data_IF_319928060627
#
_entry.id   IF_319928060627
#
_cell.length_a   1.000
_cell.length_b   1.000
_cell.length_c   1.000
_cell.angle_alpha   90.00
_cell.angle_beta   90.00
_cell.angle_gamma   90.00
#
_symmetry.space_group_name_H-M   'P 1'
#
loop_
_entity.id
_entity.type
_entity.pdbx_description
1 polymer ?
#
# COMPACT_ATOMS: atom_id res chain seq x y z
N UNK A 1 27.92 18.85 7.60
CA UNK A 1 28.53 19.16 8.22
C UNK A 1 29.32 20.77 7.87
N UNK A 2 29.77 20.64 6.81
CA UNK A 2 30.81 21.54 5.85
C UNK A 2 29.95 23.28 5.89
N UNK A 3 28.61 22.85 5.27
CA UNK A 3 27.50 24.21 5.42
C UNK A 3 27.27 24.61 6.88
N UNK A 4 27.25 23.96 7.58
CA UNK A 4 26.95 24.07 9.06
C UNK A 4 27.84 25.15 9.86
N UNK A 5 28.72 24.16 9.67
CA UNK A 5 30.24 25.16 9.91
C UNK A 5 30.51 26.56 9.65
N UNK A 6 30.58 26.51 7.60
CA UNK A 6 31.05 27.90 7.40
C UNK A 6 30.10 28.74 7.08
N UNK A 7 28.33 28.84 7.74
CA UNK A 7 27.58 29.30 8.07
C UNK A 7 27.28 29.87 9.42
N UNK A 8 28.34 29.34 10.29
CA UNK A 8 27.88 29.14 11.82
C UNK A 8 26.30 28.71 12.51
N UNK A 9 25.78 27.66 11.91
CA UNK A 9 24.62 27.29 12.02
C UNK A 9 24.65 26.08 13.33
N UNK A 10 25.48 25.93 14.29
CA UNK A 10 25.54 24.49 14.84
C UNK A 10 24.80 24.82 16.10
N UNK A 11 24.25 26.29 15.91
CA UNK A 11 23.27 26.39 17.44
C UNK A 11 21.77 26.41 16.40
N UNK A 12 21.48 26.46 15.58
CA UNK A 12 20.09 26.07 14.93
C UNK A 12 19.17 25.08 15.29
N UNK A 13 18.03 24.83 15.05
CA UNK A 13 17.19 23.53 15.20
C UNK A 13 17.14 23.31 13.56
N UNK A 14 17.44 22.02 13.28
CA UNK A 14 17.69 21.32 12.08
C UNK A 14 16.35 20.48 11.84
N UNK A 15 16.40 20.21 10.93
CA UNK A 15 14.83 19.31 10.22
C UNK A 15 14.76 18.87 8.83
N UNK A 16 14.77 17.27 8.59
CA UNK A 16 14.64 17.19 7.57
C UNK A 16 13.57 16.33 6.87
N UNK A 17 12.97 16.69 5.79
CA UNK A 17 11.89 16.47 4.95
C UNK A 17 12.18 15.36 4.25
N UNK A 18 11.47 14.26 4.36
CA UNK A 18 11.00 13.45 2.91
C UNK A 18 9.69 13.14 2.43
N UNK A 19 10.26 13.21 1.70
CA UNK A 19 9.21 12.72 0.40
C UNK A 19 9.05 11.08 0.13
N UNK A 20 7.70 10.46 -0.20
CA UNK A 20 8.01 8.96 -0.57
C UNK A 20 9.41 8.02 0.07
N UNK A 21 10.55 7.76 -1.31
CA UNK A 21 11.25 6.87 -0.29
C UNK A 21 12.10 7.88 0.46
N UNK A 22 12.07 9.33 0.71
CA UNK A 22 12.40 9.90 2.34
C UNK A 22 12.07 8.95 3.40
N UNK A 23 11.32 8.17 3.53
CA UNK A 23 10.24 8.05 4.54
C UNK A 23 11.53 6.88 5.33
N UNK A 24 12.17 6.37 4.10
CA UNK A 24 13.30 5.32 4.48
C UNK A 24 14.38 5.91 4.55
N UNK A 25 14.94 6.93 3.60
CA UNK A 25 16.34 7.75 3.40
C UNK A 25 16.15 8.58 5.17
N UNK A 26 15.25 9.18 5.18
CA UNK A 26 15.21 10.49 6.34
C UNK A 26 15.19 9.48 7.80
N UNK A 27 14.98 8.31 8.20
CA UNK A 27 15.17 7.86 9.45
C UNK A 27 17.04 7.27 9.20
N UNK A 28 17.76 6.62 8.50
CA UNK A 28 18.77 6.14 8.36
C UNK A 28 19.50 7.38 8.24
N UNK A 29 19.27 8.55 7.59
CA UNK A 29 20.50 9.53 7.55
C UNK A 29 20.29 10.02 9.21
N UNK A 30 19.14 10.29 9.82
CA UNK A 30 19.45 10.53 11.30
C UNK A 30 20.14 9.98 11.83
N UNK A 31 19.93 8.81 11.67
CA UNK A 31 20.57 7.58 12.27
C UNK A 31 22.13 7.60 12.53
N UNK A 32 22.52 8.09 10.81
CA UNK A 32 24.21 7.91 10.75
C UNK A 32 24.22 9.33 11.12
N UNK A 33 23.63 10.49 11.04
CA UNK A 33 24.03 11.73 11.78
C UNK A 33 24.27 12.38 13.16
N UNK A 34 23.83 10.71 13.86
CA UNK A 34 23.68 11.06 15.43
C UNK A 34 24.98 10.13 15.42
N UNK A 35 25.34 9.01 15.70
CA UNK A 35 25.94 7.62 15.89
C UNK A 35 27.03 7.50 14.58
N UNK A 36 27.58 8.19 13.81
CA UNK A 36 28.21 7.99 12.32
C UNK A 36 30.29 8.44 13.22
N UNK A 37 31.18 8.02 13.06
CA UNK A 37 31.99 8.33 13.19
C UNK A 37 32.52 9.74 13.00
N UNK A 38 31.76 11.03 12.60
CA UNK A 38 32.26 12.38 12.59
C UNK A 38 31.64 12.69 13.83
N UNK A 39 31.84 14.09 13.99
CA UNK A 39 30.95 14.93 14.87
C UNK A 39 29.68 14.37 14.49
N UNK A 40 28.83 14.32 16.08
CA UNK A 40 27.31 14.10 15.92
C UNK A 40 26.30 15.15 15.39
N UNK A 41 25.24 15.42 14.81
CA UNK A 41 24.59 16.42 14.30
C UNK A 41 23.19 16.06 14.90
N UNK A 42 22.64 16.88 16.32
CA UNK A 42 21.25 16.71 16.36
C UNK A 42 20.14 17.03 15.41
N UNK A 43 19.73 16.03 15.36
CA UNK A 43 18.38 16.70 14.58
C UNK A 43 17.14 16.78 15.01
N UNK A 44 16.42 17.75 14.83
CA UNK A 44 15.23 18.20 16.23
C UNK A 44 14.02 17.85 15.48
N UNK A 45 13.72 17.56 14.38
CA UNK A 45 12.68 16.23 13.56
C UNK A 45 12.52 16.29 12.11
N UNK A 46 12.05 14.89 12.06
CA UNK A 46 11.81 14.33 10.95
C UNK A 46 10.62 14.79 10.40
N UNK A 47 10.13 15.02 9.02
CA UNK A 47 8.61 15.34 8.75
C UNK A 47 8.89 14.53 7.43
N UNK A 48 7.97 13.43 7.37
CA UNK A 48 7.37 12.66 6.85
C UNK A 48 6.14 12.50 5.80
N UNK A 49 6.63 12.67 4.38
CA UNK A 49 5.11 13.32 3.57
C UNK A 49 5.01 11.97 2.74
N UNK A 50 3.93 10.96 2.77
CA UNK A 50 3.22 9.79 1.92
C UNK A 50 4.80 8.83 2.09
N UNK A 51 5.20 8.55 3.37
CA UNK A 51 6.39 7.68 3.36
C UNK A 51 6.36 6.61 3.03
N UNK A 52 7.29 6.59 1.90
CA UNK A 52 7.34 4.64 1.96
C UNK A 52 8.05 4.22 2.58
N UNK A 53 7.39 3.85 4.04
CA UNK A 53 8.19 3.10 5.33
C UNK A 53 8.22 1.36 5.29
N UNK A 54 7.77 0.42 4.23
CA UNK A 54 8.11 -0.67 4.10
C UNK A 54 8.07 -1.08 2.82
N UNK A 55 8.93 -1.44 1.74
CA UNK A 55 8.84 -1.88 0.89
C UNK A 55 8.14 -3.17 0.67
N UNK A 56 8.36 -4.33 1.64
CA UNK A 56 7.55 -5.53 1.23
C UNK A 56 5.98 -4.89 1.13
N UNK A 57 5.37 -3.76 1.68
CA UNK A 57 4.08 -3.29 1.16
C UNK A 57 3.72 -3.15 -0.08
N UNK A 58 4.86 -2.81 -1.05
CA UNK A 58 5.41 -1.62 -2.29
C UNK A 58 5.09 -2.53 -3.21
N UNK A 59 6.13 -3.73 -3.45
CA UNK A 59 6.53 -4.15 -4.54
C UNK A 59 6.01 -5.45 -4.78
N UNK A 60 5.38 -5.82 -5.67
CA UNK A 60 4.31 -6.97 -6.30
C UNK A 60 5.30 -7.66 -7.25
N UNK A 61 6.19 -8.36 -6.78
CA UNK A 61 6.87 -9.34 -7.66
C UNK A 61 6.59 -11.10 -7.08
N UNK A 62 7.16 -11.90 -7.78
CA UNK A 62 6.77 -13.24 -7.56
C UNK A 62 7.09 -13.87 -6.17
N UNK A 63 6.13 -14.23 -5.20
CA UNK A 63 6.82 -15.11 -3.92
C UNK A 63 6.08 -13.97 -2.86
N UNK A 64 6.09 -12.69 -3.11
CA UNK A 64 5.39 -11.43 -2.20
C UNK A 64 4.10 -11.63 -2.28
N UNK A 65 3.40 -11.77 -1.24
CA UNK A 65 2.26 -11.84 -0.97
C UNK A 65 1.52 -9.97 -0.16
N UNK A 66 2.43 -9.69 0.62
CA UNK A 66 1.90 -8.62 1.44
C UNK A 66 1.28 -7.31 0.79
N UNK A 67 1.96 -6.82 -0.16
CA UNK A 67 1.40 -6.03 -0.96
C UNK A 67 -0.14 -6.41 -1.76
N UNK A 68 -0.61 -7.37 -1.82
CA UNK A 68 -1.91 -7.71 -2.33
C UNK A 68 -2.65 -7.42 -1.43
N UNK A 69 -2.77 -8.64 -0.17
CA UNK A 69 -3.87 -7.96 0.78
C UNK A 69 -3.76 -7.09 1.53
N UNK A 70 -2.24 -6.06 1.82
CA UNK A 70 -2.27 -4.34 1.91
C UNK A 70 -2.75 -3.85 0.89
N UNK A 71 -3.36 -3.32 -0.16
CA UNK A 71 -3.69 -3.25 -1.13
C UNK A 71 -5.05 -3.10 -1.48
N UNK A 72 -5.84 -4.02 -1.25
CA UNK A 72 -7.57 -5.00 -1.27
C UNK A 72 -7.91 -4.00 -0.46
N UNK A 73 -8.52 -3.11 0.50
CA UNK A 73 -9.61 -2.26 1.31
C UNK A 73 -8.77 -0.99 0.63
N UNK A 74 -8.11 -0.51 0.03
CA UNK A 74 -7.60 0.79 -1.24
C UNK A 74 -9.00 0.61 -2.12
N UNK A 75 -8.37 -0.59 -2.70
CA UNK A 75 -9.42 -1.10 -3.68
C UNK A 75 -10.71 -1.03 -3.96
N UNK A 76 -11.17 -2.07 -2.72
CA UNK A 76 -12.94 -1.59 -2.18
C UNK A 76 -13.23 -0.01 -1.86
N UNK A 77 -12.35 0.87 -1.03
CA UNK A 77 -12.30 2.46 -1.19
C UNK A 77 -12.94 2.86 -2.44
N UNK A 78 -11.94 2.43 -3.63
CA UNK A 78 -11.59 3.22 -4.92
C UNK A 78 -13.37 2.57 -5.62
N UNK A 79 -13.55 1.22 -5.61
CA UNK A 79 -14.51 0.78 -6.32
C UNK A 79 -15.49 1.44 -5.68
N UNK A 80 -15.59 0.87 -4.31
CA UNK A 80 -16.88 2.18 -3.97
C UNK A 80 -16.93 3.77 -4.52
N UNK A 81 -16.40 4.31 -4.41
CA UNK A 81 -16.31 5.56 -4.58
C UNK A 81 -16.59 5.95 -6.18
N UNK A 82 -16.31 4.75 -7.14
CA UNK A 82 -17.17 4.92 -8.28
C UNK A 82 -18.04 3.65 -8.86
N UNK A 83 -18.65 3.70 -7.73
CA UNK A 83 -20.08 2.55 -8.07
C UNK A 83 -19.88 1.24 -8.62
N UNK A 84 -19.19 0.78 -8.31
CA UNK A 84 -19.25 -0.76 -9.08
C UNK A 84 -19.24 -1.82 -8.38
N UNK A 85 -19.72 -1.41 -6.66
CA UNK A 85 -20.32 -2.19 -5.74
C UNK A 85 -21.27 -1.95 -5.22
N UNK A 86 -22.10 -2.98 -5.14
CA UNK A 86 -23.74 -2.82 -4.37
C UNK A 86 -23.43 -3.52 -3.05
N UNK A 87 -23.60 -2.50 -2.50
CA UNK A 87 -23.59 -2.56 -1.13
C UNK A 87 -24.85 -0.94 -0.52
N UNK A 88 -25.16 -1.41 0.72
CA UNK A 88 -25.87 -0.55 1.13
C UNK A 88 -25.29 0.16 2.53
N UNK A 89 -23.82 -0.24 2.77
CA UNK A 89 -23.03 0.40 4.43
C UNK A 89 -22.64 1.67 3.32
N UNK A 90 -22.02 2.46 4.51
CA UNK A 90 -21.14 3.76 4.87
C UNK A 90 -19.94 3.17 4.30
N UNK A 91 -19.13 3.91 3.24
CA UNK A 91 -17.94 3.89 2.87
C UNK A 91 -16.91 3.28 4.33
N UNK A 92 -17.16 3.80 5.20
CA UNK A 92 -16.10 3.42 6.22
C UNK A 92 -16.42 1.88 6.88
N UNK A 93 -17.74 1.33 6.93
CA UNK A 93 -18.24 0.00 7.58
C UNK A 93 -17.56 -0.64 6.26
N UNK A 94 -17.86 -0.58 5.25
CA UNK A 94 -17.56 -1.67 3.69
C UNK A 94 -15.76 -1.74 3.62
N UNK A 95 -15.46 -0.47 3.85
CA UNK A 95 -13.86 -0.23 4.32
C UNK A 95 -13.16 -1.55 5.54
N UNK A 96 -14.21 -1.25 6.61
CA UNK A 96 -13.32 -2.04 7.45
C UNK A 96 -13.58 -3.36 7.21
N UNK A 97 -15.24 -3.77 6.90
CA UNK A 97 -15.52 -5.13 6.42
C UNK A 97 -14.30 -5.88 4.99
N UNK A 98 -13.73 -5.08 4.29
CA UNK A 98 -12.70 -5.26 3.41
C UNK A 98 -11.75 -5.66 3.87
N UNK A 99 -11.18 -4.54 4.97
CA UNK A 99 -9.79 -5.07 6.01
C UNK A 99 -9.76 -6.13 6.84
N UNK A 100 -11.15 -6.16 7.40
CA UNK A 100 -11.08 -7.79 7.80
C UNK A 100 -11.21 -8.70 7.02
N UNK A 101 -11.60 -8.83 6.00
CA UNK A 101 -11.38 -10.08 4.58
C UNK A 101 -10.21 -10.09 4.51
N UNK A 102 -9.73 -8.87 4.12
CA UNK A 102 -8.02 -8.99 3.70
C UNK A 102 -7.51 -9.43 4.74
N UNK A 103 -7.21 -9.66 5.55
CA UNK A 103 -6.45 -9.86 6.85
C UNK A 103 -6.37 -10.82 7.46
N UNK A 104 -7.78 -11.35 7.32
CA UNK A 104 -8.37 -13.16 8.30
C UNK A 104 -8.75 -14.12 7.42
N UNK A 105 -9.31 -13.41 6.21
CA UNK A 105 -9.13 -14.69 5.21
C UNK A 105 -8.24 -15.03 3.94
N UNK A 106 -8.05 -13.22 2.99
CA UNK A 106 -7.26 -13.46 2.17
C UNK A 106 -5.86 -13.50 2.32
N UNK A 107 -5.83 -12.80 3.27
CA UNK A 107 -4.10 -12.48 3.00
C UNK A 107 -3.56 -14.40 3.79
N UNK A 108 -4.00 -15.12 4.75
CA UNK A 108 -3.11 -16.20 5.28
C UNK A 108 -4.15 -17.46 4.42
N UNK A 109 -4.80 -16.98 3.22
CA UNK A 109 -5.08 -17.81 2.25
C UNK A 109 -4.12 -17.61 1.06
N UNK A 110 -3.51 -16.33 0.54
CA UNK A 110 -2.55 -16.50 -0.35
C UNK A 110 -1.46 -17.17 0.37
N UNK A 111 -0.70 -17.48 1.33
CA UNK A 111 0.06 -18.28 2.19
C UNK A 111 0.11 -19.51 1.95
N UNK A 112 -1.21 -19.64 1.42
CA UNK A 112 -1.34 -21.47 1.55
C UNK A 112 -0.76 -21.84 -0.01
N UNK A 113 -0.93 -21.04 -0.52
CA UNK A 113 -0.71 -21.17 -1.85
C UNK A 113 -1.42 -22.01 -2.81
N UNK A 114 -0.60 -23.11 -3.31
CA UNK A 114 -1.81 -24.23 -4.52
C UNK A 114 -2.54 -24.87 -3.54
N UNK A 115 -1.53 -25.26 -1.90
CA UNK A 115 -3.07 -25.67 -0.85
C UNK A 115 -4.20 -25.52 -0.55
N UNK A 116 -4.15 -23.98 -1.33
CA UNK A 116 -6.19 -23.82 -1.10
C UNK A 116 -6.80 -24.71 -1.66
N UNK A 117 -7.94 -25.39 -1.11
CA UNK A 117 -9.20 -26.27 -1.86
C UNK A 117 -9.34 -25.37 -2.61
N UNK A 118 -10.17 -25.70 -3.44
CA UNK A 118 -10.93 -25.49 -4.74
C UNK A 118 -12.21 -24.31 -4.47
N UNK A 119 -12.97 -25.56 -3.37
CA UNK A 119 -14.13 -24.50 -3.42
C UNK A 119 -14.07 -23.43 -2.49
N UNK A 120 -13.07 -23.47 -1.27
CA UNK A 120 -12.07 -22.20 -0.67
C UNK A 120 -12.02 -21.08 -1.59
N UNK A 121 -11.24 -21.38 -2.71
CA UNK A 121 -10.88 -20.23 -3.39
C UNK A 121 -11.67 -19.85 -4.38
N UNK A 122 -12.77 -20.56 -4.74
CA UNK A 122 -14.02 -19.65 -5.16
C UNK A 122 -15.03 -18.75 -4.34
N UNK A 123 -14.83 -19.44 -3.14
CA UNK A 123 -15.31 -18.68 -2.11
C UNK A 123 -14.53 -17.19 -1.73
N UNK A 124 -12.96 -17.50 -1.86
CA UNK A 124 -12.27 -16.29 -1.83
C UNK A 124 -12.52 -15.12 -3.04
N UNK A 125 -12.82 -15.69 -4.16
CA UNK A 125 -12.55 -15.07 -5.69
C UNK A 125 -13.87 -14.33 -5.31
N UNK A 126 -15.35 -14.84 -4.56
CA UNK A 126 -16.45 -13.98 -4.58
C UNK A 126 -16.32 -13.06 -3.86
N UNK A 127 -15.89 -13.15 -2.62
CA UNK A 127 -16.02 -12.16 -2.09
C UNK A 127 -14.98 -10.81 -2.16
N UNK A 128 -13.50 -11.44 -2.99
CA UNK A 128 -13.01 -10.62 -3.79
C UNK A 128 -13.37 -9.51 -4.48
N UNK A 129 -14.11 -10.36 -5.61
CA UNK A 129 -14.82 -9.30 -6.92
C UNK A 129 -15.76 -8.55 -5.97
N UNK A 130 -16.64 -8.90 -5.05
CA UNK A 130 -17.69 -8.67 -4.53
C UNK A 130 -17.13 -6.73 -3.24
N UNK A 131 -16.07 -6.52 -2.97
CA UNK A 131 -15.20 -6.13 -2.19
C UNK A 131 -14.33 -5.06 -4.05
N UNK A 132 -13.91 -5.52 -4.71
CA UNK A 132 -13.29 -4.71 -5.63
C UNK A 132 -14.52 -4.35 -6.71
N UNK A 133 -15.24 -4.79 -6.75
CA UNK A 133 -16.26 -4.29 -8.48
C UNK A 133 -15.23 -5.23 -9.54
N UNK A 134 -14.43 -6.39 -9.34
CA UNK A 134 -13.72 -6.60 -10.60
C UNK A 134 -14.48 -8.10 -10.56
N UNK A 135 -14.61 -8.65 -11.85
CA UNK A 135 -15.44 -9.76 -12.46
C UNK A 135 -14.58 -10.91 -11.63
N UNK A 136 -15.02 -11.79 -11.17
CA UNK A 136 -14.75 -13.23 -11.07
C UNK A 136 -13.73 -13.93 -11.91
N UNK A 137 -13.86 -13.86 -13.00
CA UNK A 137 -12.73 -14.22 -14.08
C UNK A 137 -11.37 -13.59 -14.22
N UNK A 138 -11.71 -12.34 -14.21
CA UNK A 138 -10.58 -11.57 -13.77
C UNK A 138 -9.68 -11.90 -12.42
N UNK A 139 -10.43 -11.97 -11.27
CA UNK A 139 -9.95 -12.30 -10.41
C UNK A 139 -9.03 -13.54 -10.74
N UNK A 140 -9.94 -14.88 -10.60
CA UNK A 140 -9.60 -15.84 -11.26
C UNK A 140 -7.71 -16.12 -12.23
N UNK A 141 -8.10 -15.23 -13.37
CA UNK A 141 -6.84 -15.28 -14.14
C UNK A 141 -5.86 -14.69 -13.54
N UNK A 142 -5.97 -13.51 -12.40
CA UNK A 142 -4.98 -13.06 -11.85
C UNK A 142 -4.72 -13.99 -10.31
N UNK A 143 -4.99 -15.22 -10.48
CA UNK A 143 -4.66 -15.69 -9.24
C UNK A 143 -5.32 -15.18 -7.68
N UNK A 144 -5.82 -13.94 -8.10
CA UNK A 144 -5.95 -13.19 -6.81
C UNK A 144 -5.17 -12.13 -6.46
N UNK A 145 -3.80 -12.25 -7.67
CA UNK A 145 -2.43 -11.34 -6.72
C UNK A 145 -2.85 -10.33 -7.76
N UNK A 146 -3.93 -9.31 -7.90
CA UNK A 146 -3.86 -8.38 -8.78
C UNK A 146 -3.41 -7.12 -8.09
N UNK A 147 -2.42 -6.47 -8.87
CA UNK A 147 -1.42 -4.96 -8.89
C UNK A 147 -2.45 -4.03 -9.07
N UNK A 148 -2.12 -2.83 -8.67
CA UNK A 148 -2.57 -1.59 -8.81
C UNK A 148 -2.62 -0.95 -9.96
N UNK A 149 -2.02 -1.50 -11.01
CA UNK A 149 -2.31 -1.29 -12.71
C UNK A 149 -3.02 -1.29 -12.98
N UNK A 150 -3.06 -3.29 -13.09
CA UNK A 150 -3.99 -3.73 -13.39
C UNK A 150 -5.50 -3.60 -13.23
N UNK A 151 -5.83 -3.43 -11.74
CA UNK A 151 -7.18 -3.24 -11.02
C UNK A 151 -7.43 -1.79 -11.65
N UNK A 152 -6.67 -0.48 -11.85
CA UNK A 152 -6.98 0.63 -12.50
C UNK A 152 -7.28 0.52 -13.47
N UNK A 153 -6.35 -0.43 -14.36
CA UNK A 153 -7.01 -0.29 -16.24
C UNK A 153 -8.48 -1.29 -15.87
N UNK A 154 -8.45 -2.19 -15.62
CA UNK A 154 -9.70 -3.23 -15.13
C UNK A 154 -11.12 -2.69 -14.53
N UNK A 155 -11.18 -1.53 -13.54
CA UNK A 155 -12.02 -1.19 -12.94
C UNK A 155 -13.15 -0.76 -14.16
N UNK A 156 -12.88 0.13 -14.70
CA UNK A 156 -13.70 1.25 -15.49
C UNK A 156 -13.60 0.71 -17.22
N UNK A 157 -13.00 -0.12 -16.88
CA UNK A 157 -12.46 -0.41 -18.38
C UNK A 157 -14.21 -0.75 -19.16
N UNK A 158 -15.35 -0.86 -19.16
CA UNK A 158 -17.03 -1.34 -19.39
C UNK A 158 -17.07 0.06 -20.02
N UNK A 159 -16.61 0.88 -19.61
CA UNK A 159 -16.82 2.21 -19.08
C UNK A 159 -16.16 3.17 -20.53
N UNK A 160 -15.02 2.40 -21.05
CA UNK A 160 -14.18 3.07 -21.72
C UNK A 160 -12.89 3.47 -21.07
N UNK A 161 -12.78 3.80 -19.87
CA UNK A 161 -11.78 4.68 -18.41
C UNK A 161 -10.99 3.92 -18.24
N UNK A 162 -10.03 4.48 -17.56
CA UNK A 162 -9.11 3.98 -16.24
C UNK A 162 -8.94 4.93 -15.28
N UNK A 163 -8.90 4.02 -14.28
CA UNK A 163 -8.93 5.02 -12.68
C UNK A 163 -7.90 5.90 -13.07
N UNK A 164 -7.84 7.10 -12.14
CA UNK A 164 -6.35 7.54 -12.35
C UNK A 164 -5.34 7.44 -11.19
N UNK A 165 -3.92 7.90 -10.53
CA UNK A 165 -3.04 6.92 -9.65
C UNK A 165 -3.66 8.02 -8.66
N UNK A 166 -4.01 9.07 -8.47
CA UNK A 166 -4.72 9.46 -7.50
C UNK A 166 -6.04 9.82 -6.75
N UNK A 167 -7.00 8.61 -7.68
CA UNK A 167 -8.60 8.68 -7.65
C UNK A 167 -8.70 7.64 -6.33
#
# INVERSE_FOLDING_TARGET
>A
RRWISDNNRWNSPRYILGESYGGIRGPLLVSELRSGDLTPIEINGLLMVAPASDYQYLVFHPGNNSPHYGFLPSYAATAYYHNKVDTNKSLQEFYNDSKDFSLNEYGPALLKGSRIKDNDKKILIDKYSKFTGLSKRFVEDFDMRIDPSSFRKELLRDEGYSVGRLD
#
